data_IF_426520667152
#
_entry.id   IF_426520667152
#
_cell.length_a   1.000
_cell.length_b   1.000
_cell.length_c   1.000
_cell.angle_alpha   90.00
_cell.angle_beta   90.00
_cell.angle_gamma   90.00
#
_symmetry.space_group_name_H-M   'P 1'
#
loop_
_entity.id
_entity.type
_entity.pdbx_description
1 polymer ?
#
# COMPACT_ATOMS: atom_id res chain seq x y z
N UNK A 1 -0.40 -12.46 18.79
CA UNK A 1 -1.60 -12.80 18.01
C UNK A 1 -2.95 -12.62 18.71
N UNK A 2 -3.66 -11.81 17.98
CA UNK A 2 -5.27 -11.87 18.42
C UNK A 2 -5.74 -13.36 18.93
N UNK A 3 -6.71 -13.94 19.63
CA UNK A 3 -7.49 -15.13 19.51
C UNK A 3 -9.12 -14.48 19.41
N UNK A 4 -9.37 -14.68 18.35
CA UNK A 4 -10.91 -14.92 18.30
C UNK A 4 -11.56 -15.94 18.82
N UNK A 5 -12.55 -15.31 19.24
CA UNK A 5 -14.12 -16.51 20.22
C UNK A 5 -13.80 -17.60 20.43
N UNK A 6 -14.09 -18.02 18.98
CA UNK A 6 -13.88 -19.39 18.75
C UNK A 6 -12.92 -19.92 18.63
N UNK A 7 -11.58 -19.31 19.47
CA UNK A 7 -10.51 -19.97 19.74
C UNK A 7 -9.39 -19.73 18.63
N UNK A 8 -9.53 -19.43 17.11
CA UNK A 8 -8.75 -19.29 15.94
C UNK A 8 -7.57 -18.40 16.73
N UNK A 9 -6.62 -18.46 16.40
CA UNK A 9 -5.51 -17.30 16.42
C UNK A 9 -5.00 -16.61 14.73
N UNK A 10 -5.45 -15.33 14.75
CA UNK A 10 -5.36 -14.87 13.58
C UNK A 10 -3.64 -14.27 13.75
N UNK A 11 -3.10 -15.08 12.47
CA UNK A 11 -1.65 -14.44 12.26
C UNK A 11 -1.99 -12.71 11.49
N UNK A 12 -1.07 -12.12 12.46
CA UNK A 12 -1.14 -10.95 11.72
C UNK A 12 -0.14 -10.24 11.01
N UNK A 13 -0.22 -10.35 10.10
CA UNK A 13 1.20 -9.12 9.37
C UNK A 13 2.04 -8.35 9.96
N UNK A 14 3.38 -8.86 9.62
CA UNK A 14 4.11 -7.44 10.04
C UNK A 14 4.59 -6.16 9.68
N UNK A 15 4.30 -5.25 11.01
CA UNK A 15 4.42 -3.72 10.58
C UNK A 15 6.03 -3.25 9.96
N UNK A 16 5.95 -2.42 8.98
CA UNK A 16 7.00 -2.28 8.87
C UNK A 16 7.22 -0.61 9.08
N UNK A 17 8.58 -0.91 10.23
CA UNK A 17 9.28 0.78 10.34
C UNK A 17 10.15 0.91 9.67
N UNK A 18 10.36 2.19 8.98
CA UNK A 18 11.22 2.75 8.38
C UNK A 18 11.53 4.32 8.55
N UNK A 19 12.95 4.55 8.99
CA UNK A 19 13.58 5.60 8.96
C UNK A 19 14.32 5.94 7.72
N UNK A 20 14.16 7.04 7.49
CA UNK A 20 15.35 8.18 6.35
C UNK A 20 15.91 9.36 6.70
N UNK A 21 17.08 9.72 7.06
CA UNK A 21 17.60 10.45 7.32
C UNK A 21 17.47 10.96 9.50
N UNK A 22 18.79 12.04 9.92
CA UNK A 22 19.01 11.59 11.25
C UNK A 22 19.45 12.76 11.46
N UNK A 23 19.25 13.84 10.36
CA UNK A 23 19.91 15.29 10.93
C UNK A 23 18.81 16.02 11.63
N UNK A 24 18.92 16.53 13.05
CA UNK A 24 18.26 16.89 14.20
C UNK A 24 17.91 18.07 13.70
N UNK A 25 18.69 18.77 12.35
CA UNK A 25 18.06 20.47 11.84
C UNK A 25 16.96 19.93 10.80
N UNK A 26 16.66 19.15 10.92
CA UNK A 26 15.61 18.72 9.60
C UNK A 26 14.42 18.45 10.79
N UNK A 27 12.83 18.63 10.13
CA UNK A 27 11.93 18.22 10.58
C UNK A 27 11.53 16.92 10.03
N UNK A 28 11.21 16.25 11.13
CA UNK A 28 10.61 14.96 10.79
C UNK A 28 9.58 14.70 10.65
N UNK A 29 8.59 13.85 9.42
CA UNK A 29 7.48 13.83 9.29
C UNK A 29 7.73 12.04 8.98
N UNK A 30 6.31 11.96 9.91
CA UNK A 30 5.90 10.27 9.81
C UNK A 30 4.95 10.09 8.84
N UNK A 31 4.91 9.15 7.70
CA UNK A 31 3.92 8.74 7.18
C UNK A 31 3.36 7.10 7.23
N UNK A 32 2.05 7.16 7.37
CA UNK A 32 1.68 5.74 7.74
C UNK A 32 0.95 5.59 6.20
N UNK A 33 0.87 4.11 5.94
CA UNK A 33 -0.25 3.61 4.81
C UNK A 33 0.15 2.04 4.97
N UNK A 34 -1.25 1.33 4.33
CA UNK A 34 -1.13 -0.10 4.17
C UNK A 34 -1.15 -0.81 3.06
N UNK A 35 -1.11 -1.83 3.13
CA UNK A 35 -0.45 -2.50 1.49
C UNK A 35 -1.25 -4.03 1.64
N UNK A 36 -1.82 -4.05 2.54
CA UNK A 36 -3.09 -5.32 2.40
C UNK A 36 -4.29 -4.60 1.57
N UNK A 37 -5.19 -5.41 0.89
CA UNK A 37 -6.22 -4.83 -0.12
C UNK A 37 -7.15 -5.71 0.07
N UNK A 38 -8.33 -5.49 -0.29
CA UNK A 38 -9.93 -6.13 -0.23
C UNK A 38 -9.84 -7.05 -0.74
N UNK A 39 -10.22 -8.21 -0.67
CA UNK A 39 -10.53 -9.08 -1.77
C UNK A 39 -11.41 -8.60 -3.24
N UNK A 40 -10.91 -9.56 -4.45
CA UNK A 40 -11.56 -9.01 -5.51
C UNK A 40 -11.69 -10.12 -6.16
N UNK A 41 -12.95 -10.42 -6.97
CA UNK A 41 -12.94 -11.25 -8.28
C UNK A 41 -13.26 -11.04 -9.61
N UNK A 42 -13.02 -11.27 -10.29
CA UNK A 42 -13.25 -10.98 -11.33
C UNK A 42 -14.88 -10.90 -11.47
N UNK A 43 -15.54 -12.07 -10.89
CA UNK A 43 -16.41 -12.21 -11.35
C UNK A 43 -17.82 -11.27 -10.34
N UNK A 44 -16.79 -10.70 -9.29
CA UNK A 44 -17.80 -9.27 -8.61
C UNK A 44 -18.31 -8.10 -9.87
N UNK A 45 -18.07 -8.29 -10.47
CA UNK A 45 -18.40 -7.43 -12.04
C UNK A 45 -17.12 -6.50 -12.33
N UNK A 46 -15.93 -6.84 -12.63
CA UNK A 46 -14.72 -6.03 -12.88
C UNK A 46 -14.85 -6.17 -14.50
N UNK A 47 -14.02 -5.29 -15.15
CA UNK A 47 -13.81 -5.25 -16.82
C UNK A 47 -12.92 -5.67 -16.98
N UNK A 48 -11.92 -5.73 -15.98
CA UNK A 48 -10.41 -6.05 -15.72
C UNK A 48 -10.22 -7.35 -15.00
N UNK A 49 -8.72 -7.97 -15.04
CA UNK A 49 -8.26 -8.61 -14.10
C UNK A 49 -8.37 -7.94 -12.92
N UNK A 50 -8.64 -7.99 -11.83
CA UNK A 50 -8.71 -7.27 -10.71
C UNK A 50 -7.15 -7.12 -10.21
N UNK A 51 -6.09 -8.08 -10.14
CA UNK A 51 -5.01 -8.17 -9.48
C UNK A 51 -4.01 -8.33 -10.92
N UNK A 52 -4.57 -7.65 -12.19
CA UNK A 52 -3.77 -7.45 -13.06
C UNK A 52 -3.78 -5.84 -13.39
N UNK A 53 -2.42 -5.11 -13.31
CA UNK A 53 -2.66 -3.56 -13.49
C UNK A 53 -3.06 -3.18 -14.76
N UNK A 54 -4.06 -2.60 -15.00
CA UNK A 54 -4.40 -2.83 -16.64
C UNK A 54 -4.88 -0.90 -16.86
N UNK A 55 -4.05 -0.46 -17.73
CA UNK A 55 -4.26 1.32 -17.88
C UNK A 55 -5.16 1.10 -18.87
N UNK A 56 -6.15 2.11 -18.89
CA UNK A 56 -7.50 2.19 -19.89
C UNK A 56 -7.81 3.92 -20.51
N UNK A 57 -7.50 4.48 -21.43
CA UNK A 57 -7.91 6.02 -21.31
C UNK A 57 -6.86 6.68 -19.90
N UNK A 58 -5.83 6.40 -20.11
CA UNK A 58 -5.18 7.20 -18.54
C UNK A 58 -5.26 6.63 -17.46
N UNK A 59 -6.26 5.94 -17.01
CA UNK A 59 -6.58 5.44 -16.18
C UNK A 59 -5.99 4.07 -15.57
N UNK A 60 -5.82 3.79 -14.65
CA UNK A 60 -5.02 2.78 -13.65
C UNK A 60 -6.15 1.85 -13.25
N UNK A 61 -6.23 0.40 -13.73
CA UNK A 61 -7.63 -0.16 -13.06
C UNK A 61 -7.12 -1.41 -12.33
N UNK A 62 -7.09 -1.87 -11.08
CA UNK A 62 -6.88 -2.55 -10.66
C UNK A 62 -7.28 -2.41 -9.01
N UNK A 63 -7.44 -4.07 -8.21
CA UNK A 63 -7.49 -3.85 -6.60
C UNK A 63 -6.19 -3.86 -5.89
N UNK A 64 -5.96 -2.12 -5.66
CA UNK A 64 -4.96 -2.18 -4.20
C UNK A 64 -4.21 -0.85 -4.94
N UNK A 65 -4.93 -0.08 -5.83
CA UNK A 65 -4.47 0.76 -7.21
C UNK A 65 -4.46 2.00 -6.19
N UNK A 66 -5.66 2.61 -5.57
CA UNK A 66 -5.86 3.88 -4.98
C UNK A 66 -5.30 3.48 -3.54
N UNK A 67 -6.39 2.71 -3.17
CA UNK A 67 -6.41 1.98 -2.22
C UNK A 67 -5.37 0.72 -1.67
N UNK A 68 -4.12 0.58 -0.96
CA UNK A 68 -3.63 2.04 -0.77
C UNK A 68 -1.89 1.70 -1.29
N UNK A 69 -1.96 0.98 -2.17
CA UNK A 69 -0.48 0.54 -2.78
C UNK A 69 -0.29 1.73 -3.43
N UNK A 70 -1.13 2.68 -4.58
CA UNK A 70 -0.52 4.38 -5.46
C UNK A 70 -0.32 5.01 -4.22
N UNK A 71 -0.95 5.36 -3.27
CA UNK A 71 -0.48 6.17 -2.40
C UNK A 71 1.03 6.11 -1.55
N UNK A 72 0.86 4.76 -1.58
CA UNK A 72 2.11 4.10 -0.58
C UNK A 72 3.37 4.66 -1.70
N UNK A 73 3.19 4.03 -2.73
CA UNK A 73 4.36 4.03 -3.72
C UNK A 73 4.43 5.58 -4.40
N UNK A 74 3.36 6.70 -4.51
CA UNK A 74 3.80 7.93 -4.89
C UNK A 74 4.65 8.56 -3.14
N UNK A 75 4.81 8.35 -2.08
CA UNK A 75 5.61 8.45 -1.07
C UNK A 75 6.60 8.31 -1.53
N UNK A 76 7.09 6.94 -1.90
CA UNK A 76 8.28 6.20 -2.22
C UNK A 76 8.79 6.98 -3.62
N UNK A 77 8.26 7.16 -4.56
CA UNK A 77 8.74 7.68 -5.95
C UNK A 77 9.25 8.81 -5.92
N UNK A 78 8.39 9.55 -4.55
CA UNK A 78 8.87 11.49 -4.13
C UNK A 78 10.21 11.47 -3.56
N UNK A 79 10.04 10.47 -2.34
CA UNK A 79 11.64 10.38 -2.80
C UNK A 79 12.53 10.06 -2.94
N UNK A 80 12.50 9.00 -3.79
CA UNK A 80 13.69 8.37 -5.07
C UNK A 80 14.08 9.61 -6.02
N UNK A 81 12.71 10.14 -6.54
CA UNK A 81 13.26 11.41 -7.20
C UNK A 81 14.16 12.66 -6.64
N UNK A 82 13.88 13.30 -5.15
CA UNK A 82 14.49 13.98 -4.74
C UNK A 82 16.22 13.40 -4.19
N UNK A 83 16.31 12.30 -4.03
CA UNK A 83 17.46 11.49 -3.66
C UNK A 83 18.21 11.69 -5.10
N UNK A 84 17.51 11.37 -6.52
CA UNK A 84 18.10 11.50 -7.82
C UNK A 84 18.82 12.68 -8.43
N UNK A 85 18.34 13.76 -7.76
CA UNK A 85 19.02 15.57 -7.80
C UNK A 85 20.29 15.62 -7.71
#
# INVERSE_FOLDING_TARGET
SPQLPDGQVLPLPSVILGELGKDPRNPTVCFYGHVDVQPAKKEDGWNTDPYTLTEIDGNLYGRGATDNKGPVLAWINAVKTFRAL
#
